data_IF_791205402143
#
_entry.id   IF_791205402143
#
_cell.length_a   1.000
_cell.length_b   1.000
_cell.length_c   1.000
_cell.angle_alpha   90.00
_cell.angle_beta   90.00
_cell.angle_gamma   90.00
#
_symmetry.space_group_name_H-M   'P 1'
#
loop_
_entity.id
_entity.type
_entity.pdbx_description
1 polymer ?
#
# COMPACT_ATOMS: atom_id res chain seq x y z
N UNK A 1 0.17 -14.16 10.37
CA UNK A 1 -0.68 -13.65 9.92
C UNK A 1 -1.33 -14.52 9.31
N UNK A 2 -2.65 -14.55 9.13
CA UNK A 2 -3.92 -15.20 8.82
C UNK A 2 -3.94 -14.94 7.28
N UNK A 3 -4.71 -15.45 5.80
CA UNK A 3 -5.23 -14.86 4.66
C UNK A 3 -6.04 -14.41 4.76
N UNK A 4 -6.95 -13.73 5.54
CA UNK A 4 -7.79 -12.46 5.94
C UNK A 4 -6.99 -11.39 6.68
N UNK A 5 -6.28 -11.14 7.14
CA UNK A 5 -5.60 -10.29 7.66
C UNK A 5 -4.90 -9.63 6.26
N UNK A 6 -4.26 -10.85 5.53
CA UNK A 6 -2.97 -10.06 4.19
C UNK A 6 -4.04 -9.57 3.04
N UNK A 7 -5.66 -10.10 3.34
CA UNK A 7 -5.84 -9.61 2.42
C UNK A 7 -6.84 -8.19 2.77
N UNK A 8 -7.20 -8.25 3.55
CA UNK A 8 -7.76 -6.47 4.19
C UNK A 8 -6.66 -5.70 4.01
N UNK A 9 -5.25 -5.96 4.12
CA UNK A 9 -4.04 -5.11 4.05
C UNK A 9 -3.84 -5.05 2.85
N UNK A 10 -3.71 -6.01 1.92
CA UNK A 10 -3.39 -5.26 0.31
C UNK A 10 -4.74 -4.84 -0.61
N UNK A 11 -6.01 -5.07 0.01
CA UNK A 11 -7.22 -4.63 -0.64
C UNK A 11 -7.57 -2.92 -0.29
N UNK A 12 -7.00 -2.55 0.75
CA UNK A 12 -7.00 -1.29 1.52
C UNK A 12 -6.49 -0.52 1.21
N UNK A 13 -4.68 -1.56 1.29
CA UNK A 13 -4.06 -0.53 0.69
C UNK A 13 -4.08 0.16 -0.74
N UNK A 14 -4.63 -1.26 -2.14
CA UNK A 14 -4.42 -0.87 -3.24
C UNK A 14 -6.22 0.39 -3.05
N UNK A 15 -6.22 0.40 -2.31
CA UNK A 15 -7.72 1.25 -2.22
C UNK A 15 -7.62 3.06 -2.44
N UNK A 16 -6.87 2.66 -1.02
CA UNK A 16 -6.75 4.33 -0.60
C UNK A 16 -4.96 4.33 -1.38
N UNK A 17 -4.10 3.54 -1.89
CA UNK A 17 -2.79 4.04 -2.50
C UNK A 17 -3.92 4.81 -4.07
N UNK A 18 -4.87 3.85 -4.38
CA UNK A 18 -5.38 4.26 -5.82
C UNK A 18 -5.98 5.60 -6.27
N UNK A 19 -7.01 5.46 -5.12
CA UNK A 19 -7.72 6.99 -5.08
C UNK A 19 -6.82 8.39 -5.01
N UNK A 20 -6.33 8.17 -3.66
CA UNK A 20 -4.94 8.99 -3.05
C UNK A 20 -4.24 9.15 -4.76
N UNK A 21 -3.83 8.51 -5.44
CA UNK A 21 -2.87 8.70 -6.78
C UNK A 21 -3.82 9.29 -7.48
N UNK A 22 -4.82 8.74 -7.99
CA UNK A 22 -5.81 9.31 -8.93
C UNK A 22 -6.40 10.87 -8.59
N UNK A 23 -6.84 10.90 -7.32
CA UNK A 23 -7.05 12.29 -6.82
C UNK A 23 -5.65 13.54 -6.80
N UNK A 24 -4.55 12.89 -6.92
CA UNK A 24 -3.37 13.80 -7.08
C UNK A 24 -2.92 14.08 -8.25
N UNK A 25 -3.47 12.93 -9.40
CA UNK A 25 -2.99 13.39 -10.75
C UNK A 25 -4.60 14.29 -11.15
N UNK A 26 -5.48 14.44 -11.00
CA UNK A 26 -6.69 15.39 -10.91
C UNK A 26 -6.44 16.42 -10.52
N UNK A 27 -5.21 16.84 -9.55
CA UNK A 27 -5.05 18.12 -8.70
C UNK A 27 -3.91 18.26 -9.72
N UNK A 28 -2.54 18.03 -9.95
CA UNK A 28 -2.05 18.53 -10.64
C UNK A 28 -1.53 18.43 -11.85
N UNK A 29 -1.97 17.12 -12.85
CA UNK A 29 -1.81 16.88 -14.15
C UNK A 29 -3.29 17.38 -15.11
N UNK A 30 -4.37 17.42 -14.27
CA UNK A 30 -5.25 17.67 -15.43
C UNK A 30 -5.97 19.49 -15.08
N UNK A 31 -6.12 19.52 -16.61
CA UNK A 31 -6.21 21.52 -16.62
C UNK A 31 -7.62 21.03 -16.67
N UNK A 32 -9.00 22.24 -15.78
CA UNK A 32 -9.91 22.25 -15.82
C UNK A 32 -10.48 22.93 -17.52
N UNK A 33 -11.43 22.66 -18.24
CA UNK A 33 -11.44 23.37 -19.65
C UNK A 33 -12.20 24.45 -19.82
N UNK A 34 -13.12 24.62 -18.43
CA UNK A 34 -13.37 25.80 -17.90
C UNK A 34 -12.44 26.79 -17.35
N UNK A 35 -12.30 28.12 -17.86
CA UNK A 35 -11.36 29.21 -16.93
C UNK A 35 -11.92 29.57 -15.38
N UNK A 36 -13.51 29.16 -15.28
CA UNK A 36 -14.14 29.22 -14.20
C UNK A 36 -14.52 28.21 -12.96
N UNK A 37 -13.79 27.21 -13.56
CA UNK A 37 -13.98 25.85 -13.23
C UNK A 37 -13.01 25.85 -11.56
N UNK A 38 -14.23 25.53 -10.83
CA UNK A 38 -13.09 25.47 -9.07
C UNK A 38 -12.02 24.07 -9.13
N UNK A 39 -12.69 23.37 -9.59
CA UNK A 39 -12.44 22.18 -9.70
C UNK A 39 -11.35 21.25 -11.36
N UNK A 40 -10.08 20.79 -11.41
CA UNK A 40 -9.66 20.57 -12.39
C UNK A 40 -10.49 19.38 -13.43
N UNK A 41 -11.18 18.51 -12.35
CA UNK A 41 -11.83 17.45 -13.12
C UNK A 41 -13.54 17.39 -12.35
N UNK A 42 -14.45 17.12 -13.59
CA UNK A 42 -15.84 16.77 -12.77
C UNK A 42 -15.86 15.96 -11.25
N UNK A 43 -15.22 14.58 -12.14
CA UNK A 43 -15.12 13.59 -10.94
C UNK A 43 -14.28 14.07 -9.63
N UNK A 44 -13.62 14.78 -9.45
CA UNK A 44 -12.38 15.42 -9.08
C UNK A 44 -13.39 15.33 -7.13
N UNK A 45 -14.02 15.89 -6.85
CA UNK A 45 -14.80 15.85 -5.52
C UNK A 45 -15.52 14.37 -5.06
N UNK A 46 -15.76 13.50 -5.99
CA UNK A 46 -15.97 12.39 -6.07
C UNK A 46 -15.23 11.31 -5.41
N UNK A 47 -14.12 11.26 -6.22
CA UNK A 47 -13.06 10.88 -6.05
C UNK A 47 -12.21 11.04 -4.54
N UNK A 48 -12.33 12.57 -4.13
CA UNK A 48 -11.47 12.38 -2.85
C UNK A 48 -12.63 11.92 -1.79
N UNK A 49 -13.99 12.08 -1.96
CA UNK A 49 -14.90 11.48 -0.62
C UNK A 49 -14.80 10.21 -0.66
N UNK A 50 -14.42 9.76 -1.83
CA UNK A 50 -13.69 7.41 -2.24
C UNK A 50 -12.56 7.80 -1.04
N UNK A 51 -11.56 8.34 -1.34
CA UNK A 51 -10.12 8.24 -0.56
C UNK A 51 -10.47 8.76 0.87
N UNK A 52 -10.92 9.63 1.45
CA UNK A 52 -11.46 9.95 2.36
C UNK A 52 -12.28 8.66 3.84
N UNK A 53 -13.38 8.19 2.45
CA UNK A 53 -13.99 6.84 2.76
C UNK A 53 -13.66 5.63 3.17
N UNK A 54 -12.49 5.52 2.16
CA UNK A 54 -11.59 4.00 2.28
C UNK A 54 -10.64 4.07 3.03
N UNK A 55 -10.15 5.18 3.58
CA UNK A 55 -8.97 5.58 4.73
C UNK A 55 -9.11 4.94 5.69
N UNK A 56 -9.97 4.57 6.12
CA UNK A 56 -10.60 4.15 7.71
C UNK A 56 -10.28 2.39 8.02
N UNK A 57 -10.47 1.92 6.13
CA UNK A 57 -9.58 0.53 5.66
C UNK A 57 -8.55 0.05 6.63
N UNK A 58 -7.55 1.19 5.82
CA UNK A 58 -6.59 1.00 5.57
C UNK A 58 -5.81 0.85 7.32
N UNK A 59 -6.22 1.61 8.24
CA UNK A 59 -6.38 1.85 9.28
C UNK A 59 -6.49 0.53 10.30
N UNK A 60 -7.89 -0.06 10.00
CA UNK A 60 -8.04 -0.83 10.50
C UNK A 60 -7.49 -2.48 9.86
N UNK A 61 -7.01 -2.36 8.99
CA UNK A 61 -6.20 -3.52 8.26
C UNK A 61 -4.68 -3.63 8.87
N UNK A 62 -4.31 -2.69 9.12
CA UNK A 62 -3.19 -2.12 9.87
C UNK A 62 -3.57 -2.66 11.57
N UNK A 63 -4.12 -2.57 11.83
CA UNK A 63 -4.63 -2.46 13.29
C UNK A 63 -4.86 -4.02 13.48
N UNK A 64 -5.47 -4.86 12.61
CA UNK A 64 -5.59 -5.98 13.05
C UNK A 64 -4.20 -7.24 12.57
N UNK A 65 -2.97 -6.15 11.76
CA UNK A 65 -2.02 -7.06 11.31
C UNK A 65 -0.88 -6.50 12.67
N UNK A 66 -1.20 -5.64 13.18
CA UNK A 66 -0.42 -5.21 14.45
C UNK A 66 0.43 -6.23 15.69
N UNK A 67 -0.59 -6.88 15.77
CA UNK A 67 -0.60 -7.57 17.28
C UNK A 67 -0.27 -9.40 16.47
N UNK A 68 -1.16 -9.53 15.30
CA UNK A 68 -0.93 -10.90 14.79
C UNK A 68 0.69 -10.99 13.97
N UNK A 69 0.96 -10.32 13.45
CA UNK A 69 2.33 -9.66 12.80
C UNK A 69 3.64 -9.22 13.50
N UNK A 70 3.10 -7.80 13.94
CA UNK A 70 4.36 -6.93 14.17
C UNK A 70 4.61 -7.53 15.87
N UNK A 71 3.76 -7.27 16.84
CA UNK A 71 4.19 -7.66 17.88
C UNK A 71 4.76 -9.06 18.22
N UNK A 72 4.21 -9.72 17.69
CA UNK A 72 4.45 -11.48 17.45
C UNK A 72 5.98 -11.34 16.91
N UNK A 73 6.92 -11.03 15.82
CA UNK A 73 7.59 -10.79 15.02
C UNK A 73 8.79 -10.01 15.98
N UNK A 74 8.03 -9.33 16.96
CA UNK A 74 8.60 -8.17 17.92
C UNK A 74 9.54 -9.08 18.74
N UNK A 75 8.57 -10.07 19.35
CA UNK A 75 8.73 -10.90 20.95
C UNK A 75 9.53 -11.61 20.40
N UNK A 76 9.51 -12.67 19.18
CA UNK A 76 10.42 -13.59 18.40
C UNK A 76 11.69 -13.00 18.60
N UNK A 77 12.07 -11.84 18.78
CA UNK A 77 13.40 -11.57 17.78
C UNK A 77 13.66 -11.68 16.46
N UNK A 78 12.73 -11.78 16.07
CA UNK A 78 12.65 -12.14 14.19
C UNK A 78 13.54 -10.98 13.67
N UNK A 79 14.86 -10.88 12.85
CA UNK A 79 14.76 -9.67 12.07
C UNK A 79 15.46 -9.94 10.86
N UNK A 80 14.30 -10.16 10.16
CA UNK A 80 14.37 -10.02 8.96
C UNK A 80 12.89 -9.28 8.68
N UNK A 81 12.72 -8.11 7.72
CA UNK A 81 11.76 -7.43 7.87
C UNK A 81 11.00 -6.69 9.04
N UNK A 82 11.87 -6.39 9.96
CA UNK A 82 11.90 -5.35 11.03
C UNK A 82 11.97 -3.79 10.75
N UNK A 83 13.02 -4.02 9.81
CA UNK A 83 13.26 -2.79 9.55
C UNK A 83 12.36 -1.78 8.32
N UNK A 84 11.69 -2.65 7.72
CA UNK A 84 10.83 -1.95 6.57
C UNK A 84 9.31 -2.48 7.44
N UNK A 85 9.19 -3.03 8.24
CA UNK A 85 7.61 -2.95 9.24
C UNK A 85 7.44 -2.18 9.89
N UNK A 86 8.62 -1.69 11.02
CA UNK A 86 9.08 -0.56 11.34
C UNK A 86 8.45 0.80 10.62
N UNK A 87 9.07 0.89 9.85
CA UNK A 87 9.28 1.89 8.76
C UNK A 87 7.81 2.59 8.01
N UNK A 88 6.94 1.40 7.80
CA UNK A 88 5.88 1.08 7.61
C UNK A 88 4.80 1.91 9.12
N UNK A 89 5.25 1.32 9.88
CA UNK A 89 4.50 1.92 10.89
C UNK A 89 4.48 3.70 11.35
N UNK A 90 5.93 3.62 11.59
CA UNK A 90 6.41 5.23 11.60
C UNK A 90 5.53 6.01 10.61
N UNK A 91 5.50 5.30 9.39
CA UNK A 91 4.89 6.52 8.35
C UNK A 91 3.73 6.34 8.52
N UNK A 92 3.03 5.52 8.87
CA UNK A 92 1.21 5.37 9.04
C UNK A 92 0.77 6.57 9.32
N UNK A 93 1.38 6.68 10.92
CA UNK A 93 0.64 7.71 11.98
C UNK A 93 0.65 9.01 11.44
N UNK A 94 1.86 9.82 10.80
CA UNK A 94 1.92 11.09 10.40
C UNK A 94 1.11 10.95 8.78
N UNK A 95 1.03 9.85 8.43
CA UNK A 95 0.39 10.07 7.34
C UNK A 95 -1.42 10.09 7.62
N UNK A 96 -1.73 9.19 8.65
CA UNK A 96 -3.08 9.02 9.03
C UNK A 96 -3.74 10.33 9.62
N UNK A 97 -2.42 10.83 10.28
CA UNK A 97 -3.02 12.86 11.37
C UNK A 97 -3.03 13.34 10.65
N UNK A 98 -1.94 13.71 9.41
CA UNK A 98 -2.22 14.48 8.37
C UNK A 98 -2.90 14.31 7.51
N UNK A 99 -3.75 13.13 7.00
CA UNK A 99 -4.83 13.27 6.45
C UNK A 99 -6.34 13.98 7.22
N UNK A 100 -6.24 13.40 8.12
CA UNK A 100 -7.52 14.15 9.05
C UNK A 100 -7.28 15.90 9.58
N UNK A 101 -5.68 16.05 9.72
CA UNK A 101 -5.52 17.72 9.68
C UNK A 101 -6.12 18.48 8.60
N UNK A 102 -5.71 17.84 6.98
CA UNK A 102 -5.90 18.65 6.02
C UNK A 102 -7.40 18.63 5.70
N UNK A 103 -8.28 18.07 6.23
CA UNK A 103 -9.68 17.73 6.01
C UNK A 103 -10.11 19.09 7.34
N UNK A 104 -9.78 19.41 8.12
CA UNK A 104 -10.17 20.12 9.25
C UNK A 104 -9.17 21.82 9.45
N UNK A 105 -7.83 21.91 8.43
CA UNK A 105 -7.52 22.94 8.46
C UNK A 105 -8.04 23.80 7.50
N UNK A 106 -8.57 25.00 8.44
CA UNK A 106 -9.06 25.99 7.82
C UNK A 106 -8.20 27.62 7.22
N UNK A 107 -7.19 27.65 7.90
CA UNK A 107 -6.33 28.31 7.51
C UNK A 107 -4.95 27.68 6.65
N UNK A 108 -5.19 28.08 5.37
CA UNK A 108 -4.08 27.75 4.53
C UNK A 108 -2.83 27.59 4.43
N UNK A 109 -2.39 28.26 4.83
CA UNK A 109 -0.79 27.83 5.44
C UNK A 109 -0.78 26.72 6.05
N UNK A 110 -1.56 25.92 7.36
CA UNK A 110 -1.77 25.20 7.78
C UNK A 110 -2.03 23.91 6.82
N UNK A 111 -2.75 24.30 6.18
CA UNK A 111 -3.52 23.28 5.09
C UNK A 111 -2.42 23.06 4.49
N UNK A 112 -1.54 23.79 3.68
CA UNK A 112 -0.57 23.07 2.98
C UNK A 112 0.67 22.34 3.32
N UNK A 113 0.91 22.66 4.82
CA UNK A 113 1.67 22.43 5.69
C UNK A 113 1.29 20.34 5.68
N UNK A 114 0.28 20.43 5.84
CA UNK A 114 -0.64 19.35 6.32
C UNK A 114 -0.70 18.26 4.49
N UNK A 115 -0.95 19.23 3.30
CA UNK A 115 -0.77 18.60 2.24
C UNK A 115 0.39 17.54 2.00
N UNK A 116 1.18 18.62 2.42
CA UNK A 116 2.91 17.92 2.20
C UNK A 116 3.53 16.96 3.00
N UNK A 117 2.92 17.34 4.08
CA UNK A 117 3.37 15.94 5.06
C UNK A 117 2.81 14.84 4.89
N UNK A 118 1.41 14.53 4.37
CA UNK A 118 0.26 13.89 3.94
C UNK A 118 1.11 13.51 2.53
N UNK A 119 1.46 13.96 1.86
CA UNK A 119 2.05 13.67 0.63
C UNK A 119 3.26 12.36 0.50
N UNK A 120 4.21 13.14 1.51
CA UNK A 120 5.43 12.60 1.60
C UNK A 120 5.11 11.01 2.60
N UNK A 121 4.69 11.38 3.15
CA UNK A 121 4.63 10.15 4.23
C UNK A 121 3.81 8.90 3.46
N UNK A 122 2.72 9.27 2.80
CA UNK A 122 2.00 8.61 1.91
C UNK A 122 2.91 8.06 1.10
N UNK A 123 4.02 8.71 0.04
CA UNK A 123 4.67 8.26 -0.97
C UNK A 123 5.88 7.18 -0.16
N UNK A 124 6.49 7.40 1.15
CA UNK A 124 7.26 6.64 1.94
C UNK A 124 6.29 5.65 2.19
N UNK A 125 5.20 5.65 2.86
CA UNK A 125 4.72 4.54 3.17
C UNK A 125 4.46 3.49 2.20
N UNK A 126 3.96 4.01 0.68
CA UNK A 126 3.86 3.02 -0.59
C UNK A 126 4.97 2.59 -1.05
N UNK A 127 6.24 3.39 -0.81
CA UNK A 127 7.47 2.79 -1.47
C UNK A 127 7.88 1.76 -0.44
N UNK A 128 7.99 1.96 1.55
CA UNK A 128 8.20 0.86 1.58
C UNK A 128 7.49 -0.38 2.07
N UNK A 129 6.30 0.21 1.61
CA UNK A 129 5.29 -1.21 1.42
C UNK A 129 5.52 -2.01 0.35
N UNK A 130 5.76 -1.35 -0.95
CA UNK A 130 6.96 -1.91 -2.01
C UNK A 130 8.22 -2.92 -1.80
N UNK A 131 8.73 -2.04 -0.81
CA UNK A 131 9.75 -3.13 -0.61
C UNK A 131 9.97 -4.04 -0.12
N UNK A 132 8.33 -4.13 1.27
CA UNK A 132 8.22 -4.89 1.77
C UNK A 132 7.87 -6.64 1.56
N UNK A 133 6.82 -6.06 0.02
CA UNK A 133 6.66 -7.20 -0.63
C UNK A 133 7.94 -7.86 -1.97
N UNK A 134 8.91 -7.03 -1.79
CA UNK A 134 10.05 -7.76 -2.93
C UNK A 134 10.18 -9.42 -2.38
N UNK A 135 10.96 -9.34 -0.90
CA UNK A 135 11.45 -10.99 -0.65
C UNK A 135 10.16 -11.82 -0.34
N UNK A 136 8.82 -11.74 -0.02
CA UNK A 136 8.21 -12.66 -0.35
C UNK A 136 8.06 -12.94 -2.00
N UNK A 137 7.60 -12.33 -2.63
CA UNK A 137 7.57 -12.70 -4.78
C UNK A 137 8.86 -13.03 -4.52
N UNK A 138 9.88 -12.81 -4.40
CA UNK A 138 11.26 -13.66 -4.95
C UNK A 138 11.37 -15.57 -4.60
N UNK A 139 10.60 -15.21 -3.30
CA UNK A 139 10.89 -16.58 -2.52
C UNK A 139 9.66 -17.87 -2.66
N UNK A 140 8.55 -16.73 -3.17
CA UNK A 140 7.23 -17.51 -3.63
C UNK A 140 7.56 -18.11 -5.22
N UNK A 141 8.28 -17.16 -6.01
CA UNK A 141 8.85 -17.32 -8.01
C UNK A 141 9.43 -18.51 -7.77
N UNK A 142 10.77 -18.52 -6.53
CA UNK A 142 11.37 -19.43 -6.64
C UNK A 142 11.19 -20.77 -5.79
N UNK A 143 9.84 -20.87 -5.18
CA UNK A 143 9.24 -22.14 -4.70
C UNK A 143 8.72 -22.68 -6.21
N UNK A 144 7.69 -21.93 -7.43
CA UNK A 144 7.19 -22.43 -8.54
C UNK A 144 8.30 -22.61 -9.31
N UNK A 145 9.36 -22.13 -9.90
CA UNK A 145 10.33 -22.53 -10.63
C UNK A 145 10.98 -24.24 -10.02
N UNK A 146 11.29 -24.42 -8.86
CA UNK A 146 11.52 -25.88 -8.27
C UNK A 146 10.23 -26.18 -7.88
N UNK A 147 9.10 -25.80 -8.30
CA UNK A 147 8.12 -27.50 -8.36
C UNK A 147 7.84 -27.56 -9.46
N UNK A 148 8.23 -26.54 -10.55
CA UNK A 148 8.20 -27.20 -12.25
C UNK A 148 8.42 -28.78 -12.25
N UNK A 149 7.95 -30.01 -13.24
CA UNK A 149 8.11 -31.29 -13.67
C UNK A 149 9.69 -31.02 -14.42
N UNK A 150 10.48 -31.72 -13.68
CA UNK A 150 11.70 -31.38 -15.08
C UNK A 150 10.97 -32.68 -15.88
N UNK A 151 10.47 -32.38 -17.56
CA UNK A 151 10.50 -32.97 -18.20
C UNK A 151 11.61 -33.44 -19.29
N UNK A 152 12.56 -34.44 -18.31
CA UNK A 152 13.38 -34.79 -19.06
C UNK A 152 13.92 -36.47 -18.49
N UNK A 153 12.82 -37.31 -18.52
CA UNK A 153 13.15 -38.68 -18.28
C UNK A 153 13.14 -39.18 -19.37
N UNK A 154 14.33 -39.45 -20.49
CA UNK A 154 14.93 -40.54 -21.50
C UNK A 154 13.59 -41.80 -21.16
N UNK A 155 12.89 -42.37 -21.67
CA UNK A 155 12.43 -43.74 -21.61
C UNK A 155 13.38 -44.45 -22.97
N UNK A 156 14.18 -45.06 -21.54
CA UNK A 156 14.84 -46.03 -22.09
C UNK A 156 13.69 -47.34 -22.41
N UNK A 157 13.75 -47.20 -23.78
CA UNK A 157 13.12 -48.43 -24.39
C UNK A 157 13.98 -49.71 -24.82
N UNK A 158 13.84 -50.46 -23.80
CA UNK A 158 14.68 -51.75 -23.76
C UNK A 158 14.17 -52.76 -24.39
N UNK A 159 14.85 -52.60 -25.90
CA UNK A 159 14.36 -53.69 -26.44
C UNK A 159 15.41 -54.78 -26.02
N UNK A 160 14.23 -56.05 -25.85
CA UNK A 160 14.21 -57.57 -25.86
C UNK A 160 14.81 -58.27 -26.42
N UNK A 161 15.81 -58.54 -27.24
CA UNK A 161 16.41 -59.60 -28.21
C UNK A 161 15.71 -61.39 -27.61
#
# INVERSE_FOLDING_TARGET
>A
MTRFETWCLHVSTILVAGTGLVYAWMIWFVRPTDPYAIVNHPLQPQVQHAHVLVAPLLVFAAGLVWQSHVWAHWRRGVRRGRRSGLGMMLTLVPMVASGYLLQTAVDDAWRNVWLWVHLVTSGLWIAVYLAHQVPTVRIWMQRRRQAAPTSSAPRTTGIRS
#
